data_IF_222520435029
#
_entry.id   IF_222520435029
#
_cell.length_a   1.000
_cell.length_b   1.000
_cell.length_c   1.000
_cell.angle_alpha   90.00
_cell.angle_beta   90.00
_cell.angle_gamma   90.00
#
_symmetry.space_group_name_H-M   'P 1'
#
loop_
_entity.id
_entity.type
_entity.pdbx_description
1 polymer ?
#
# COMPACT_ATOMS: atom_id res chain seq x y z
N UNK A 1 66.81 24.63 50.46
CA UNK A 1 66.36 23.97 49.39
C UNK A 1 64.42 23.89 50.31
N UNK A 2 64.06 25.06 49.41
CA UNK A 2 62.49 24.99 49.36
C UNK A 2 61.38 24.89 48.48
N UNK A 3 61.10 23.89 48.67
CA UNK A 3 60.06 23.12 47.91
C UNK A 3 58.92 23.91 47.83
N UNK A 4 58.72 24.93 47.07
CA UNK A 4 56.81 24.82 47.20
C UNK A 4 55.97 24.51 46.57
N UNK A 5 55.28 23.33 47.29
CA UNK A 5 54.42 22.74 46.46
C UNK A 5 52.90 23.87 46.21
N UNK A 6 52.90 23.83 44.56
CA UNK A 6 51.58 24.38 44.07
C UNK A 6 50.89 23.86 44.26
N UNK A 7 49.80 24.84 45.13
CA UNK A 7 48.40 24.47 45.50
C UNK A 7 47.44 24.90 44.38
N UNK A 8 47.27 23.53 43.74
CA UNK A 8 46.36 23.70 42.49
C UNK A 8 44.45 23.93 42.85
N UNK A 9 44.33 25.04 43.24
CA UNK A 9 43.09 25.14 43.72
C UNK A 9 42.14 24.45 42.57
N UNK A 10 41.34 23.51 43.33
CA UNK A 10 40.08 23.35 42.50
C UNK A 10 39.06 24.22 42.40
N UNK A 11 38.61 23.97 40.91
CA UNK A 11 37.81 24.79 40.84
C UNK A 11 36.18 24.49 40.90
N UNK A 12 35.68 25.59 41.69
CA UNK A 12 34.53 25.72 42.84
C UNK A 12 33.32 25.05 41.25
N UNK A 13 32.00 24.28 41.98
CA UNK A 13 31.28 24.13 41.08
C UNK A 13 30.26 24.84 41.01
N UNK A 14 29.90 25.22 39.59
CA UNK A 14 28.80 26.04 39.18
C UNK A 14 27.97 26.60 40.26
N UNK A 15 27.11 27.75 40.45
CA UNK A 15 26.08 28.03 41.05
C UNK A 15 24.92 27.13 40.85
N UNK A 16 24.38 26.02 41.37
CA UNK A 16 22.93 25.57 41.11
C UNK A 16 22.04 26.10 40.68
N UNK A 17 21.64 27.92 40.34
CA UNK A 17 20.84 28.24 39.44
C UNK A 17 21.21 28.14 38.10
N UNK A 18 22.44 28.02 37.81
CA UNK A 18 22.69 27.99 36.40
C UNK A 18 23.15 27.20 36.04
N UNK A 19 23.04 26.11 36.79
CA UNK A 19 22.66 24.40 36.19
C UNK A 19 21.17 24.07 36.35
N UNK A 20 20.57 24.49 36.60
CA UNK A 20 18.94 24.81 36.74
C UNK A 20 18.56 25.21 35.46
N UNK A 21 18.94 26.47 35.14
CA UNK A 21 18.95 27.42 33.84
C UNK A 21 19.14 26.67 32.76
N UNK A 22 20.73 25.92 32.43
CA UNK A 22 21.20 24.97 31.39
C UNK A 22 19.95 23.69 31.24
N UNK A 23 20.05 22.92 32.30
CA UNK A 23 18.78 22.21 32.25
C UNK A 23 17.78 22.30 31.38
N UNK A 24 16.88 23.48 31.91
CA UNK A 24 15.65 23.70 31.49
C UNK A 24 15.85 24.29 29.99
N UNK A 25 16.73 25.58 29.60
CA UNK A 25 17.00 25.18 28.20
C UNK A 25 17.22 23.89 27.75
N UNK A 26 17.98 23.04 28.19
CA UNK A 26 17.94 21.54 27.20
C UNK A 26 16.55 20.90 27.04
N UNK A 27 16.40 21.15 28.09
CA UNK A 27 14.73 20.60 28.22
C UNK A 27 13.94 21.24 27.42
N UNK A 28 13.68 22.38 26.87
CA UNK A 28 13.10 22.87 25.78
C UNK A 28 13.70 22.90 24.46
N UNK A 29 15.26 22.91 24.46
CA UNK A 29 15.66 22.58 22.99
C UNK A 29 15.33 21.23 22.70
N UNK A 30 15.09 20.12 23.39
CA UNK A 30 14.91 18.56 23.36
C UNK A 30 13.02 18.53 22.89
N UNK A 31 12.33 19.03 23.53
CA UNK A 31 11.00 19.31 23.31
C UNK A 31 10.85 20.40 22.15
N UNK A 32 11.31 21.17 21.73
CA UNK A 32 11.35 21.70 20.31
C UNK A 32 11.83 21.11 19.55
N UNK A 33 12.98 20.28 19.56
CA UNK A 33 13.73 19.38 18.81
C UNK A 33 12.75 18.22 18.33
N UNK A 34 12.20 17.70 19.37
CA UNK A 34 10.77 16.67 18.68
C UNK A 34 9.66 16.93 18.19
N UNK A 35 9.14 18.32 18.40
CA UNK A 35 7.62 19.19 17.67
C UNK A 35 8.35 18.92 16.10
N UNK A 36 9.97 19.80 16.21
CA UNK A 36 9.94 19.73 14.96
C UNK A 36 9.84 18.44 14.10
N UNK A 37 10.85 17.48 14.84
CA UNK A 37 10.88 16.28 14.02
C UNK A 37 9.61 15.56 13.48
N UNK A 38 8.41 15.44 14.76
CA UNK A 38 7.51 14.80 15.02
C UNK A 38 6.55 15.33 14.20
N UNK A 39 6.52 16.46 14.12
CA UNK A 39 4.63 17.33 12.96
C UNK A 39 5.66 18.39 12.40
N UNK A 40 6.40 18.07 11.69
CA UNK A 40 6.86 19.13 10.87
C UNK A 40 8.15 18.50 9.59
N UNK A 41 9.21 17.84 10.27
CA UNK A 41 9.98 16.71 9.30
C UNK A 41 9.41 15.14 8.69
N UNK A 42 9.01 14.69 9.83
CA UNK A 42 8.67 13.37 9.61
C UNK A 42 7.21 13.20 8.83
N UNK A 43 5.85 14.22 9.09
CA UNK A 43 5.31 14.25 8.13
C UNK A 43 5.73 14.83 6.45
N UNK A 44 6.02 16.01 6.49
CA UNK A 44 6.97 16.06 5.15
C UNK A 44 7.77 14.80 3.86
N UNK A 45 8.62 14.05 5.17
CA UNK A 45 8.95 13.36 4.63
C UNK A 45 8.12 12.18 3.82
N UNK A 46 6.83 11.74 4.49
CA UNK A 46 5.80 10.97 4.58
C UNK A 46 4.86 11.08 3.67
N UNK A 47 4.74 12.68 3.50
CA UNK A 47 3.34 12.63 2.04
C UNK A 47 4.33 13.21 0.84
N UNK A 48 5.19 12.55 0.17
CA UNK A 48 5.74 12.47 -0.58
C UNK A 48 5.07 12.02 -1.97
N UNK A 49 4.50 12.72 -2.78
CA UNK A 49 3.89 11.74 -4.42
C UNK A 49 4.50 12.52 -5.17
N UNK A 50 5.86 11.72 -5.88
CA UNK A 50 6.77 12.25 -6.94
C UNK A 50 6.11 11.98 -8.30
N UNK A 51 5.24 10.89 -8.60
CA UNK A 51 5.13 10.52 -9.71
C UNK A 51 3.38 10.67 -10.02
N UNK A 52 2.83 10.95 -9.66
CA UNK A 52 0.95 10.98 -9.34
C UNK A 52 0.43 12.50 -8.34
N UNK A 53 0.56 12.79 -9.07
CA UNK A 53 -0.66 14.45 -8.68
C UNK A 53 -1.96 13.90 -7.51
N UNK A 54 -2.23 14.49 -6.74
CA UNK A 54 -4.34 13.95 -6.82
C UNK A 54 -4.48 12.72 -5.73
N UNK A 55 -3.31 11.82 -5.42
CA UNK A 55 -3.53 10.61 -4.52
C UNK A 55 -3.14 11.69 -2.98
N UNK A 56 -2.97 12.57 -2.78
CA UNK A 56 -1.97 12.74 -1.63
C UNK A 56 -3.67 12.44 -0.38
N UNK A 57 -4.73 13.23 -0.79
CA UNK A 57 -5.62 13.17 0.00
C UNK A 57 -6.59 11.83 0.04
N UNK A 58 -6.29 10.88 -0.70
CA UNK A 58 -7.19 9.78 -0.94
C UNK A 58 -7.18 8.77 0.48
N UNK A 59 -8.22 7.86 1.08
CA UNK A 59 -8.21 7.07 1.92
C UNK A 59 -7.35 6.04 1.51
N UNK A 60 -6.65 5.53 2.60
CA UNK A 60 -5.67 4.59 2.07
C UNK A 60 -6.24 3.29 2.29
N UNK A 61 -7.52 2.87 3.12
CA UNK A 61 -8.52 1.64 3.84
C UNK A 61 -9.76 2.18 2.99
N UNK A 62 -9.97 1.05 2.31
CA UNK A 62 -11.78 1.20 1.59
C UNK A 62 -12.53 0.85 3.02
N UNK A 63 -13.92 0.54 2.60
CA UNK A 63 -15.10 0.95 3.72
C UNK A 63 -15.94 -0.72 3.52
N UNK A 64 -16.66 -1.22 4.32
CA UNK A 64 -17.53 -2.75 4.09
C UNK A 64 -18.81 -1.51 4.12
N UNK A 65 -20.17 -2.04 3.58
CA UNK A 65 -21.55 -1.30 3.20
C UNK A 65 -21.97 -0.63 4.83
N UNK A 66 -21.43 -1.09 5.58
CA UNK A 66 -22.02 -0.55 7.22
C UNK A 66 -20.75 0.39 7.34
N UNK A 67 -19.56 0.35 6.76
CA UNK A 67 -18.52 1.73 7.11
C UNK A 67 -17.50 1.40 8.03
N UNK A 68 -17.61 -0.28 8.43
CA UNK A 68 -16.45 -0.80 9.21
C UNK A 68 -15.10 -0.31 7.76
N UNK A 69 -13.83 -0.20 8.69
CA UNK A 69 -12.74 -0.39 7.49
C UNK A 69 -12.67 -1.63 7.16
N UNK A 70 -12.00 -1.56 5.85
CA UNK A 70 -11.95 -2.52 4.89
C UNK A 70 -10.32 -3.17 4.52
N UNK A 71 -10.39 -3.28 3.39
CA UNK A 71 -8.64 -3.98 3.01
C UNK A 71 -8.29 -2.64 2.93
N UNK A 72 -6.64 -2.55 3.19
CA UNK A 72 -6.31 -1.19 2.67
C UNK A 72 -5.49 -0.99 0.62
N UNK A 73 -5.74 -0.30 0.88
CA UNK A 73 -5.27 -0.04 -0.81
C UNK A 73 -3.64 0.09 -0.90
N UNK A 74 -3.06 -1.09 -1.51
CA UNK A 74 -1.45 -1.11 -1.68
C UNK A 74 -0.95 -1.43 -3.14
N UNK A 75 -1.94 -1.17 -4.18
CA UNK A 75 -1.64 -1.65 -5.59
C UNK A 75 -2.28 -0.20 -6.07
N UNK A 76 -1.38 -0.04 -7.61
CA UNK A 76 -2.14 0.97 -8.59
C UNK A 76 -1.91 0.89 -9.78
N UNK A 77 -2.57 1.17 -10.68
CA UNK A 77 -2.48 0.62 -12.36
C UNK A 77 -2.29 2.12 -13.24
N UNK A 78 -1.78 2.39 -13.89
CA UNK A 78 -1.81 3.46 -14.94
C UNK A 78 -2.41 2.69 -16.21
N UNK A 79 -3.25 3.55 -16.96
CA UNK A 79 -3.74 2.55 -17.90
C UNK A 79 -5.10 2.76 -18.81
N UNK A 80 -5.82 2.67 -19.66
CA UNK A 80 -7.13 2.84 -19.63
C UNK A 80 -7.68 1.11 -19.52
N UNK A 81 -9.21 1.24 -19.58
CA UNK A 81 -9.78 0.34 -19.50
C UNK A 81 -9.82 -0.54 -20.17
N UNK A 82 -8.68 -0.65 -21.51
CA UNK A 82 -9.22 -1.96 -21.73
C UNK A 82 -7.34 -2.26 -21.79
N UNK A 83 -6.38 -1.60 -20.95
CA UNK A 83 -5.13 -1.89 -20.68
C UNK A 83 -5.19 -2.70 -19.72
N UNK A 84 -5.82 -2.24 -18.54
CA UNK A 84 -6.38 -3.06 -16.98
C UNK A 84 -6.56 -4.16 -17.91
N UNK A 85 -8.18 -4.30 -18.38
CA UNK A 85 -8.54 -5.93 -18.56
C UNK A 85 -8.18 -6.68 -19.21
N UNK A 86 -6.37 -6.09 -20.80
CA UNK A 86 -6.02 -7.19 -21.11
C UNK A 86 -4.60 -7.36 -20.37
N UNK A 87 -4.03 -6.53 -19.37
CA UNK A 87 -2.93 -6.84 -18.69
C UNK A 87 -3.90 -8.02 -17.53
N UNK A 88 -4.52 -7.93 -16.65
CA UNK A 88 -5.21 -8.90 -15.79
C UNK A 88 -5.82 -9.95 -16.65
N UNK A 89 -5.69 -10.10 -17.77
CA UNK A 89 -6.02 -11.37 -18.75
C UNK A 89 -4.93 -11.94 -18.99
N UNK A 90 -3.95 -11.61 -19.25
CA UNK A 90 -2.12 -11.83 -19.64
C UNK A 90 -1.45 -12.48 -18.94
N UNK A 91 -1.64 -11.93 -17.64
CA UNK A 91 -1.28 -12.54 -16.43
C UNK A 91 -2.06 -13.42 -16.18
N UNK A 92 -3.09 -13.98 -16.36
CA UNK A 92 -4.08 -14.96 -15.58
C UNK A 92 -4.95 -14.86 -14.73
N UNK A 93 -5.82 -13.23 -14.63
CA UNK A 93 -6.27 -13.27 -13.95
C UNK A 93 -7.53 -12.68 -14.49
N UNK A 94 -8.56 -13.39 -13.97
CA UNK A 94 -10.13 -13.30 -14.39
C UNK A 94 -10.96 -12.22 -13.38
N UNK A 95 -11.76 -11.60 -14.20
CA UNK A 95 -12.97 -11.10 -13.61
C UNK A 95 -14.02 -11.71 -12.55
N UNK A 96 -14.01 -11.23 -10.80
CA UNK A 96 -14.40 -12.05 -9.95
C UNK A 96 -15.96 -11.62 -10.00
N UNK A 97 -16.50 -10.69 -10.61
CA UNK A 97 -17.81 -10.28 -10.47
C UNK A 97 -18.29 -10.07 -12.13
N UNK A 98 -19.33 -10.64 -12.53
CA UNK A 98 -20.47 -10.88 -13.72
C UNK A 98 -20.82 -9.47 -14.14
N UNK A 99 -21.40 -8.51 -12.89
CA UNK A 99 -22.09 -7.34 -13.45
C UNK A 99 -20.98 -5.89 -13.81
N UNK A 100 -19.73 -6.32 -13.35
CA UNK A 100 -18.70 -5.26 -13.70
C UNK A 100 -17.91 -5.71 -15.10
N UNK A 101 -18.26 -6.86 -15.07
CA UNK A 101 -17.77 -7.50 -16.64
C UNK A 101 -18.83 -7.01 -17.71
N UNK A 102 -20.15 -6.94 -17.80
CA UNK A 102 -21.09 -6.74 -18.52
C UNK A 102 -21.14 -4.88 -18.98
N UNK A 103 -20.58 -4.09 -17.87
CA UNK A 103 -20.33 -3.00 -18.77
C UNK A 103 -18.92 -2.93 -19.36
N UNK A 104 -18.08 -4.28 -18.96
CA UNK A 104 -16.99 -3.94 -19.03
C UNK A 104 -16.67 -4.72 -20.69
N UNK A 105 -17.51 -5.81 -21.55
CA UNK A 105 -17.30 -6.77 -22.13
C UNK A 105 -18.22 -5.78 -23.60
N UNK A 106 -18.64 -5.10 -23.33
CA UNK A 106 -19.30 -4.08 -24.89
C UNK A 106 -17.64 -2.96 -25.24
N UNK A 107 -16.67 -3.17 -24.67
CA UNK A 107 -15.66 -2.85 -24.87
C UNK A 107 -14.83 -3.39 -25.22
N UNK A 108 -14.43 -5.03 -24.74
CA UNK A 108 -13.37 -6.15 -25.10
C UNK A 108 -13.63 -7.16 -25.76
N UNK A 109 -15.02 -7.49 -26.19
CA UNK A 109 -15.39 -8.57 -27.49
C UNK A 109 -14.85 -9.68 -27.31
N UNK A 110 -15.26 -10.90 -26.94
CA UNK A 110 -15.09 -12.32 -26.84
C UNK A 110 -14.08 -13.02 -26.11
N UNK A 111 -13.63 -12.19 -25.27
CA UNK A 111 -11.95 -13.01 -24.67
C UNK A 111 -12.36 -13.77 -23.63
N UNK A 112 -13.69 -13.45 -23.40
CA UNK A 112 -13.91 -13.74 -21.44
C UNK A 112 -15.20 -14.93 -21.32
N UNK A 113 -15.06 -15.79 -22.55
CA UNK A 113 -16.47 -16.93 -22.38
C UNK A 113 -15.93 -17.87 -21.99
N UNK A 114 -14.50 -17.99 -22.00
CA UNK A 114 -13.72 -19.50 -21.28
C UNK A 114 -13.34 -20.18 -20.06
N UNK A 115 -14.28 -19.70 -19.03
CA UNK A 115 -14.10 -19.98 -17.68
C UNK A 115 -14.99 -20.85 -16.94
N UNK A 116 -14.02 -21.77 -16.77
CA UNK A 116 -14.63 -22.81 -15.39
C UNK A 116 -15.19 -21.96 -14.04
N UNK A 117 -16.52 -21.65 -14.06
CA UNK A 117 -17.32 -20.85 -13.28
C UNK A 117 -16.97 -21.12 -11.45
N UNK A 118 -16.58 -20.98 -10.77
CA UNK A 118 -16.83 -21.60 -9.31
C UNK A 118 -16.35 -20.43 -8.24
N UNK A 119 -18.14 -20.04 -8.40
CA UNK A 119 -18.22 -19.01 -7.24
C UNK A 119 -17.93 -18.89 -5.99
N UNK A 120 -17.39 -17.91 -5.69
CA UNK A 120 -17.57 -17.32 -4.38
C UNK A 120 -17.55 -15.38 -4.28
N UNK A 121 -18.88 -15.04 -4.64
CA UNK A 121 -18.70 -13.37 -4.81
C UNK A 121 -17.60 -12.70 -3.99
N UNK A 122 -16.67 -11.87 -4.31
CA UNK A 122 -16.02 -11.29 -3.40
C UNK A 122 -17.00 -10.14 -2.59
N UNK A 123 -16.88 -9.66 -1.52
CA UNK A 123 -17.79 -9.15 -0.68
C UNK A 123 -17.62 -8.11 -1.37
N UNK A 124 -18.44 -7.04 -1.21
CA UNK A 124 -18.42 -5.37 -1.66
C UNK A 124 -17.99 -4.86 -1.08
N UNK A 125 -16.19 -3.90 -1.06
CA UNK A 125 -15.96 -2.59 -0.57
C UNK A 125 -16.77 -1.37 -1.74
N UNK A 126 -16.26 -0.13 -0.51
CA UNK A 126 -16.63 1.11 -0.87
C UNK A 126 -15.33 1.98 -0.60
N UNK A 127 -15.06 2.33 -1.66
CA UNK A 127 -13.92 3.56 -1.87
C UNK A 127 -14.30 5.09 -2.41
N UNK A 128 -13.79 5.87 -1.65
CA UNK A 128 -14.64 6.73 -2.24
C UNK A 128 -16.58 7.11 -2.37
N UNK A 129 -17.08 6.44 -1.70
CA UNK A 129 -18.62 6.50 -1.56
C UNK A 129 -18.88 5.64 -2.72
N UNK A 130 -18.19 4.93 -3.40
CA UNK A 130 -18.54 3.99 -4.47
C UNK A 130 -18.01 2.49 -4.52
N UNK A 131 -18.62 1.08 -5.04
CA UNK A 131 -18.31 -0.11 -5.05
C UNK A 131 -17.21 0.12 -5.90
N UNK A 132 -15.92 -1.02 -6.14
CA UNK A 132 -15.30 -1.14 -7.21
C UNK A 132 -15.50 -1.29 -8.88
N UNK A 133 -14.95 -0.44 -9.23
CA UNK A 133 -14.88 -0.31 -10.84
C UNK A 133 -15.18 -1.61 -11.57
N UNK A 134 -13.42 -2.37 -11.15
CA UNK A 134 -13.20 -3.42 -11.51
C UNK A 134 -12.93 -4.35 -10.23
N UNK A 135 -13.02 -5.86 -10.48
CA UNK A 135 -12.47 -7.03 -9.50
C UNK A 135 -11.80 -8.36 -10.01
N UNK A 136 -11.21 -8.79 -9.98
CA UNK A 136 -10.37 -9.88 -10.53
C UNK A 136 -10.23 -10.54 -9.54
N UNK A 137 -9.82 -12.21 -9.70
CA UNK A 137 -9.25 -13.12 -8.80
C UNK A 137 -8.37 -14.07 -9.74
N UNK A 138 -7.21 -14.71 -9.61
CA UNK A 138 -6.81 -15.65 -9.76
C UNK A 138 -6.67 -17.11 -8.79
N UNK A 139 -7.20 -18.05 -9.27
CA UNK A 139 -6.95 -19.65 -8.18
C UNK A 139 -6.12 -20.06 -7.62
N UNK A 140 -5.99 -20.23 -6.49
CA UNK A 140 -4.72 -20.85 -5.96
C UNK A 140 -5.06 -22.24 -5.79
N UNK A 141 -4.48 -23.12 -7.34
CA UNK A 141 -4.60 -24.21 -6.95
C UNK A 141 -6.18 -25.07 -6.86
N UNK A 142 -6.65 -25.75 -6.12
CA UNK A 142 -8.33 -26.37 -6.90
C UNK A 142 -9.45 -25.90 -5.94
N UNK A 143 -8.46 -25.04 -4.95
CA UNK A 143 -9.67 -25.18 -3.74
C UNK A 143 -10.38 -23.68 -4.09
N UNK A 144 -11.22 -23.51 -4.09
CA UNK A 144 -12.43 -22.14 -4.10
C UNK A 144 -12.03 -21.51 -3.44
N UNK A 145 -11.63 -21.54 -1.86
CA UNK A 145 -11.50 -21.40 -0.66
C UNK A 145 -10.17 -20.26 -0.39
N UNK A 146 -9.02 -20.60 -1.30
CA UNK A 146 -7.64 -20.11 -1.65
C UNK A 146 -7.86 -19.08 -2.97
N UNK A 147 -7.47 -18.21 -2.45
CA UNK A 147 -7.42 -17.12 -4.23
C UNK A 147 -7.05 -15.78 -4.41
N UNK A 148 -6.08 -15.64 -4.89
CA UNK A 148 -5.64 -13.90 -5.13
C UNK A 148 -7.17 -13.11 -5.53
N UNK A 149 -7.10 -12.24 -4.87
CA UNK A 149 -8.03 -11.24 -5.49
C UNK A 149 -7.56 -9.68 -5.65
N UNK A 150 -8.15 -8.70 -6.36
CA UNK A 150 -7.62 -7.69 -6.25
C UNK A 150 -8.63 -6.98 -7.28
N UNK A 151 -8.96 -5.64 -6.05
CA UNK A 151 -10.40 -4.85 -6.30
C UNK A 151 -9.45 -3.41 -7.18
N UNK A 152 -10.15 -2.86 -8.04
CA UNK A 152 -9.39 -1.46 -8.63
C UNK A 152 -10.90 -0.10 -8.47
N UNK A 153 -10.39 0.90 -8.29
CA UNK A 153 -11.43 2.27 -8.31
C UNK A 153 -10.57 2.79 -9.30
N UNK A 154 -10.75 3.56 -10.18
CA UNK A 154 -10.78 4.94 -10.80
C UNK A 154 -10.42 5.50 -10.01
N UNK A 155 -9.65 6.31 -9.99
CA UNK A 155 -9.25 7.70 -9.03
C UNK A 155 -8.99 9.07 -9.74
N UNK A 156 -8.33 8.57 -10.98
CA UNK A 156 -8.17 9.98 -11.77
C UNK A 156 -8.25 9.55 -12.68
N UNK A 157 -9.30 10.36 -13.96
CA UNK A 157 -8.86 10.06 -15.05
C UNK A 157 -7.96 10.79 -15.80
N UNK A 158 -7.43 11.30 -15.56
CA UNK A 158 -5.91 11.59 -15.78
C UNK A 158 -4.59 11.91 -15.12
N UNK A 159 -3.55 10.95 -15.19
CA UNK A 159 -2.57 11.01 -14.32
C UNK A 159 -1.65 11.90 -14.86
N UNK A 160 -0.18 11.72 -13.89
CA UNK A 160 1.09 12.61 -14.78
C UNK A 160 1.25 11.97 -15.73
N UNK A 161 0.72 11.18 -16.68
CA UNK A 161 1.30 10.06 -17.80
C UNK A 161 -0.05 10.60 -18.54
N UNK A 162 -1.00 11.23 -18.47
CA UNK A 162 -2.26 11.46 -19.51
C UNK A 162 -2.86 10.45 -19.44
N UNK A 163 -2.99 9.30 -18.58
CA UNK A 163 -3.76 8.26 -18.73
C UNK A 163 -4.79 8.03 -17.16
N UNK A 164 -5.27 7.00 -17.30
CA UNK A 164 -6.28 7.25 -16.39
C UNK A 164 -5.87 6.43 -14.65
N UNK A 165 -5.51 6.78 -13.61
CA UNK A 165 -4.96 5.91 -12.28
C UNK A 165 -6.33 5.07 -11.62
N UNK A 166 -5.62 4.28 -11.38
CA UNK A 166 -6.99 3.55 -10.44
C UNK A 166 -5.53 3.19 -9.12
N UNK A 167 -6.68 2.56 -8.12
CA UNK A 167 -5.67 2.37 -6.92
C UNK A 167 -6.94 0.78 -6.61
N UNK A 168 -6.07 0.35 -6.04
CA UNK A 168 -6.78 -0.96 -6.00
C UNK A 168 -6.07 -1.51 -4.88
N UNK A 169 -7.20 -2.70 -3.64
CA UNK A 169 -6.84 -3.64 -2.85
C UNK A 169 -6.31 -5.12 -3.32
N UNK A 170 -5.48 -5.18 -3.27
CA UNK A 170 -4.74 -6.80 -3.32
C UNK A 170 -4.31 -7.51 -2.07
N UNK A 171 -5.12 -8.70 -2.02
CA UNK A 171 -4.91 -9.48 -0.60
C UNK A 171 -5.40 -10.99 -0.89
N UNK A 172 -4.63 -11.91 -0.65
CA UNK A 172 -4.93 -13.32 -0.54
C UNK A 172 -5.85 -13.86 0.26
N UNK A 173 -7.07 -14.55 0.14
CA UNK A 173 -8.29 -15.16 0.55
C UNK A 173 -7.34 -16.59 1.22
N UNK A 174 -7.32 -16.87 1.97
CA UNK A 174 -6.67 -17.96 2.88
C UNK A 174 -7.67 -19.46 3.59
N UNK A 175 -9.11 -18.37 3.53
CA UNK A 175 -10.15 -19.51 4.02
C UNK A 175 -11.76 -18.75 4.27
N UNK A 176 -12.43 -19.78 4.25
CA UNK A 176 -13.39 -19.13 4.82
C UNK A 176 -14.16 -19.18 6.05
N UNK A 177 -15.07 -18.22 6.52
CA UNK A 177 -15.59 -18.48 8.29
C UNK A 177 -16.78 -17.25 8.18
N UNK A 178 -16.33 -16.57 9.47
CA UNK A 178 -17.36 -15.98 10.31
C UNK A 178 -16.69 -14.89 10.36
N UNK A 179 -17.55 -13.39 9.95
CA UNK A 179 -17.02 -12.30 10.41
C UNK A 179 -16.97 -12.29 11.99
N UNK A 180 -15.93 -11.18 12.32
CA UNK A 180 -15.55 -11.03 13.75
C UNK A 180 -16.58 -10.00 14.37
N UNK A 181 -17.25 -9.12 13.35
CA UNK A 181 -17.74 -7.82 13.47
C UNK A 181 -19.57 -8.62 13.59
N UNK A 182 -19.65 -8.81 12.61
CA UNK A 182 -20.90 -9.54 11.88
C UNK A 182 -21.50 -10.79 12.09
N UNK A 183 -20.67 -11.44 12.44
CA UNK A 183 -20.64 -12.95 12.13
C UNK A 183 -21.11 -13.89 10.64
N UNK A 184 -21.39 -13.00 9.42
CA UNK A 184 -22.08 -12.71 8.30
C UNK A 184 -20.72 -14.18 8.17
N UNK A 185 -20.90 -14.87 6.96
CA UNK A 185 -19.79 -15.42 6.29
C UNK A 185 -18.96 -14.88 5.23
N UNK A 186 -17.68 -14.76 5.68
CA UNK A 186 -16.70 -14.02 4.74
C UNK A 186 -15.47 -14.81 4.78
N UNK A 187 -14.70 -14.33 3.67
CA UNK A 187 -13.37 -14.79 3.39
C UNK A 187 -12.65 -14.54 4.20
N UNK A 188 -11.47 -15.05 4.83
CA UNK A 188 -10.63 -14.54 5.89
C UNK A 188 -8.95 -14.46 4.76
N UNK A 189 -8.45 -13.61 4.72
CA UNK A 189 -7.14 -12.84 4.14
C UNK A 189 -5.90 -12.89 4.99
N UNK A 190 -4.82 -13.14 4.44
CA UNK A 190 -3.97 -13.22 4.37
C UNK A 190 -3.28 -11.91 5.25
N UNK A 191 -2.21 -12.04 6.74
CA UNK A 191 -2.21 -10.95 7.21
C UNK A 191 -0.86 -10.24 6.14
N UNK A 192 -0.14 -10.79 5.27
CA UNK A 192 0.82 -10.03 4.88
C UNK A 192 0.46 -9.64 3.08
N UNK A 193 -0.59 -8.40 3.78
CA UNK A 193 -1.42 -8.01 2.07
C UNK A 193 -0.08 -7.39 1.00
N UNK A 194 1.20 -7.11 1.92
CA UNK A 194 2.71 -6.62 0.90
C UNK A 194 2.93 -7.76 -0.20
N UNK A 195 3.08 -8.82 0.36
CA UNK A 195 3.05 -10.12 -0.26
C UNK A 195 2.45 -10.32 -1.95
N UNK A 196 1.30 -9.97 -1.45
CA UNK A 196 0.12 -9.92 -2.49
C UNK A 196 -0.02 -9.12 -3.38
N UNK A 197 0.43 -7.72 -3.27
CA UNK A 197 0.87 -6.72 -3.93
C UNK A 197 2.09 -7.02 -5.12
N UNK A 198 3.11 -7.87 -4.12
CA UNK A 198 4.08 -8.29 -5.12
C UNK A 198 3.58 -9.11 -5.85
N UNK A 199 2.64 -10.63 -5.48
CA UNK A 199 2.33 -11.32 -6.44
C UNK A 199 1.94 -10.70 -7.40
N UNK A 200 1.10 -9.91 -7.53
CA UNK A 200 0.01 -9.30 -8.44
C UNK A 200 1.33 -8.22 -9.37
N UNK A 201 2.03 -7.58 -8.99
CA UNK A 201 3.04 -6.94 -9.78
C UNK A 201 4.07 -7.75 -10.31
N UNK A 202 4.04 -9.30 -9.63
CA UNK A 202 5.06 -10.01 -10.42
C UNK A 202 4.19 -10.45 -11.91
N UNK A 203 3.10 -11.13 -11.66
CA UNK A 203 2.28 -11.81 -12.37
C UNK A 203 2.32 -10.44 -13.94
N UNK A 204 1.67 -9.24 -13.53
CA UNK A 204 1.50 -8.57 -14.73
C UNK A 204 2.89 -8.61 -15.44
N UNK A 205 4.21 -8.15 -14.52
CA UNK A 205 5.46 -8.32 -15.29
C UNK A 205 6.52 -9.29 -16.20
N UNK A 206 5.32 -10.46 -15.70
CA UNK A 206 5.97 -11.66 -16.38
C UNK A 206 5.04 -12.40 -17.65
N UNK A 207 3.66 -11.40 -17.45
CA UNK A 207 2.59 -11.21 -18.91
C UNK A 207 3.79 -10.43 -19.57
N UNK A 208 4.72 -9.59 -19.23
CA UNK A 208 5.01 -8.71 -20.32
C UNK A 208 3.70 -7.28 -20.63
N UNK A 209 3.40 -7.35 -19.56
CA UNK A 209 2.00 -5.96 -19.16
C UNK A 209 2.54 -4.79 -18.39
N UNK A 210 3.52 -4.70 -18.13
CA UNK A 210 4.09 -3.47 -17.09
C UNK A 210 5.44 -3.04 -18.08
N UNK A 211 5.17 -1.57 -17.76
CA UNK A 211 6.43 -0.86 -19.28
C UNK A 211 7.41 -0.19 -17.48
N UNK A 212 6.53 0.47 -17.29
CA UNK A 212 7.31 1.13 -15.64
C UNK A 212 6.53 0.58 -14.27
N UNK A 213 7.32 0.36 -13.21
CA UNK A 213 6.83 0.49 -12.23
C UNK A 213 7.50 1.56 -11.02
N UNK A 214 7.08 2.25 -10.16
CA UNK A 214 7.22 3.14 -8.97
C UNK A 214 6.62 2.98 -7.71
N UNK A 215 6.68 3.44 -6.53
CA UNK A 215 5.69 3.32 -5.79
C UNK A 215 5.72 4.64 -5.04
N UNK A 216 4.03 4.79 -4.60
CA UNK A 216 3.55 6.03 -3.73
C UNK A 216 3.69 6.04 -2.25
N UNK A 217 4.58 7.04 -1.66
CA UNK A 217 4.43 7.00 -0.40
C UNK A 217 3.52 8.04 0.15
N UNK A 218 3.38 7.38 2.03
CA UNK A 218 2.20 8.52 2.19
C UNK A 218 1.21 8.06 2.69
N UNK A 219 0.49 7.41 1.66
CA UNK A 219 -1.07 7.28 1.23
C UNK A 219 -1.34 6.07 2.60
N UNK A 220 -0.78 5.06 3.58
CA UNK A 220 -0.48 4.40 4.48
C UNK A 220 -0.21 4.74 6.07
N UNK A 221 -1.73 5.05 6.68
CA UNK A 221 -1.11 5.60 7.90
C UNK A 221 -0.96 4.30 8.95
N UNK A 222 -1.25 3.18 8.56
CA UNK A 222 -1.50 1.54 9.04
C UNK A 222 -0.36 0.65 8.95
N UNK A 223 0.83 0.66 9.92
CA UNK A 223 1.27 -0.21 9.24
C UNK A 223 0.83 -1.88 9.46
N UNK A 224 -0.07 -1.85 10.54
CA UNK A 224 -1.23 -2.97 10.89
C UNK A 224 -2.13 -2.33 11.18
N UNK A 225 -3.23 -3.16 11.18
CA UNK A 225 -4.80 -3.19 10.93
C UNK A 225 -5.91 -4.34 10.85
N UNK A 226 -6.92 -3.52 11.22
CA UNK A 226 -8.24 -5.00 10.68
C UNK A 226 -9.09 -4.26 9.41
N UNK A 227 -9.44 -5.62 8.43
CA UNK A 227 -10.09 -5.94 7.49
C UNK A 227 -11.79 -5.78 8.22
N UNK A 228 -12.83 -5.48 6.87
CA UNK A 228 -13.92 -5.39 7.46
C UNK A 228 -14.60 -7.04 7.87
N UNK A 229 -13.73 -8.25 7.74
CA UNK A 229 -13.87 -8.99 8.10
C UNK A 229 -13.41 -9.63 9.80
N UNK A 230 -12.64 -9.16 10.09
CA UNK A 230 -12.05 -8.75 11.47
C UNK A 230 -10.61 -9.33 11.32
N UNK A 231 -9.88 -9.23 10.07
CA UNK A 231 -8.69 -10.06 10.13
C UNK A 231 -7.80 -9.46 10.19
N UNK A 232 -6.51 -9.63 11.01
CA UNK A 232 -5.30 -8.91 11.26
C UNK A 232 -5.07 -8.50 9.78
N UNK A 233 -4.26 -6.84 9.48
CA UNK A 233 -3.24 -7.26 8.31
C UNK A 233 -2.08 -6.46 8.81
N UNK A 234 -0.93 -6.62 8.46
CA UNK A 234 0.21 -5.35 8.04
C UNK A 234 0.76 -5.24 6.99
N UNK A 235 1.45 -3.60 6.76
CA UNK A 235 1.93 -3.35 5.19
C UNK A 235 2.77 -2.19 5.42
N UNK A 236 3.59 -2.04 5.09
CA UNK A 236 4.86 -1.16 4.39
C UNK A 236 4.34 0.29 4.51
N UNK A 237 2.71 0.70 3.94
CA UNK A 237 2.29 1.68 3.87
C UNK A 237 2.48 2.37 2.33
N UNK A 238 3.37 1.30 1.65
CA UNK A 238 3.46 2.02 -0.11
C UNK A 238 1.96 1.03 -0.95
N UNK A 239 1.64 2.05 -1.64
CA UNK A 239 1.33 1.75 -2.81
C UNK A 239 2.39 1.36 -4.10
N UNK A 240 1.99 0.50 -5.04
CA UNK A 240 3.36 0.15 -6.16
C UNK A 240 2.09 0.37 -7.29
N UNK A 241 2.62 1.49 -7.63
CA UNK A 241 1.98 1.88 -8.91
C UNK A 241 2.62 1.27 -10.11
N UNK A 242 1.74 0.37 -11.01
CA UNK A 242 2.50 -0.18 -12.13
C UNK A 242 1.65 0.49 -13.50
N UNK A 243 2.53 1.31 -14.29
CA UNK A 243 2.31 1.31 -15.51
C UNK A 243 2.22 0.25 -16.88
N UNK A 244 0.97 0.50 -17.08
CA UNK A 244 0.33 -0.45 -18.11
C UNK A 244 1.35 -0.41 -19.48
N UNK A 245 1.26 -1.32 -20.41
CA UNK A 245 1.79 -1.29 -21.82
C UNK A 245 0.47 -0.92 -22.34
N UNK A 246 0.58 0.17 -23.49
CA UNK A 246 -0.70 0.84 -24.35
C UNK A 246 -1.11 -0.44 -25.47
N UNK A 247 -2.19 -0.20 -25.60
CA UNK A 247 -3.35 -1.34 -26.78
C UNK A 247 -2.80 -2.71 -26.86
N UNK A 248 -2.48 -3.10 -25.61
CA UNK A 248 -2.19 -4.72 -25.54
C UNK A 248 -0.84 -4.90 -25.84
N UNK A 249 0.32 -4.38 -26.47
CA UNK A 249 1.48 -4.57 -26.96
C UNK A 249 2.63 -5.35 -25.94
N UNK A 250 2.64 -6.51 -25.46
CA UNK A 250 3.59 -7.12 -24.40
C UNK A 250 4.98 -6.37 -24.66
N UNK A 251 5.51 -6.07 -24.38
CA UNK A 251 7.17 -5.99 -24.35
C UNK A 251 7.87 -6.58 -23.73
N UNK A 252 9.06 -6.83 -24.58
CA UNK A 252 10.13 -7.79 -24.33
C UNK A 252 10.88 -6.43 -23.28
N UNK A 253 11.27 -7.27 -22.10
CA UNK A 253 12.40 -7.51 -20.97
C UNK A 253 11.91 -6.72 -20.17
N UNK A 254 12.56 -6.37 -19.02
CA UNK A 254 12.01 -6.16 -17.48
C UNK A 254 11.21 -4.56 -17.36
N UNK A 255 10.16 -4.57 -16.30
CA UNK A 255 9.93 -3.17 -16.56
C UNK A 255 10.85 -2.21 -16.07
N UNK A 256 10.16 -1.08 -16.71
CA UNK A 256 11.71 0.26 -16.15
C UNK A 256 11.16 0.20 -14.68
N UNK A 257 12.17 0.48 -13.24
CA UNK A 257 11.86 0.97 -11.92
C UNK A 257 12.27 2.16 -11.75
N UNK A 258 11.62 3.28 -11.47
CA UNK A 258 11.66 4.40 -11.35
C UNK A 258 12.33 4.61 -9.52
N UNK A 259 13.16 4.71 -9.22
CA UNK A 259 13.70 5.01 -8.12
C UNK A 259 12.90 6.03 -6.69
N UNK A 260 12.49 5.29 -6.00
CA UNK A 260 12.05 6.29 -4.78
C UNK A 260 13.11 7.63 -4.15
N UNK A 261 12.51 8.30 -3.67
CA UNK A 261 13.31 9.55 -2.94
C UNK A 261 14.11 8.33 -1.78
N UNK A 262 15.68 8.58 -1.26
CA UNK A 262 16.20 8.24 -0.44
C UNK A 262 15.77 7.99 0.98
N UNK A 263 14.66 8.93 1.58
CA UNK A 263 14.08 8.84 2.53
C UNK A 263 13.23 7.69 2.54
N UNK A 264 12.51 7.74 1.09
CA UNK A 264 11.52 6.22 1.20
C UNK A 264 12.58 4.97 1.19
N UNK A 265 13.74 4.79 0.61
CA UNK A 265 14.42 3.69 0.81
C UNK A 265 14.49 3.51 2.28
N UNK A 266 15.20 4.19 2.52
CA UNK A 266 15.89 3.87 3.95
C UNK A 266 14.30 3.59 4.77
N UNK A 267 13.08 4.26 4.59
CA UNK A 267 11.96 3.95 5.47
C UNK A 267 11.81 2.34 5.67
N UNK A 268 11.86 2.24 3.91
CA UNK A 268 11.55 0.49 3.45
C UNK A 268 12.85 -0.28 4.08
N UNK A 269 14.32 -0.23 3.86
CA UNK A 269 15.13 -0.85 4.62
C UNK A 269 14.49 -0.99 6.32
N UNK A 270 13.99 -0.13 6.95
CA UNK A 270 13.90 0.04 8.26
C UNK A 270 12.52 -1.00 8.28
N UNK A 271 11.78 -1.02 7.62
CA UNK A 271 10.77 -1.67 7.49
C UNK A 271 10.56 -3.05 7.37
N UNK A 272 11.52 -3.43 6.32
CA UNK A 272 12.26 -4.83 6.02
C UNK A 272 12.68 -5.42 6.97
N UNK A 273 13.26 -4.90 7.98
CA UNK A 273 13.71 -4.93 9.24
C UNK A 273 13.58 -5.26 10.38
N UNK A 274 12.37 -4.81 10.59
CA UNK A 274 11.33 -5.00 11.76
C UNK A 274 10.02 -6.33 11.36
N UNK A 275 9.75 -5.62 10.08
CA UNK A 275 8.32 -6.32 9.77
C UNK A 275 8.76 -8.12 9.84
N UNK A 276 9.77 -8.34 10.38
CA UNK A 276 9.48 -10.12 10.57
C UNK A 276 9.75 -10.49 12.03
N UNK A 277 9.28 -9.28 12.81
CA UNK A 277 9.13 -9.41 14.01
C UNK A 277 7.10 -9.65 14.15
N UNK A 278 6.70 -9.01 13.23
CA UNK A 278 4.66 -8.70 13.04
C UNK A 278 4.50 -10.20 12.45
N UNK A 279 5.55 -11.02 12.18
CA UNK A 279 5.08 -12.27 11.15
C UNK A 279 5.16 -13.45 12.28
N UNK A 280 5.23 -13.07 13.48
CA UNK A 280 5.40 -14.21 14.90
C UNK A 280 4.26 -13.91 15.84
#
# INVERSE_FOLDING_TARGET
MNSRESDAAMPFPPPKHRRLKRAGLIALAVVIGYAILAYLALPAVWTHYEHQKGLAELPMVTRTAQGIPGDPINVGLVGDNKDVLCAMHAAGWYPADPITLKSSIEIAGSVLLDRPYRDAPVSNLYYLGRREDLAFEKPDGRSADHRHHVRFWKVLDQGEEKRPVWLGDAAFDKSVGASRYTGAVTHHIDADVDAERKFLATDLQAAGMVEAKYQVTGVGPTMAGRNGGGDLYYTDGEVWILRLVEACRKRTGPAIVIPSPAATEIKDQIWQAVAGTLRK
#
